data_IF_718956147043
#
_entry.id   IF_718956147043
#
_cell.length_a   1.000
_cell.length_b   1.000
_cell.length_c   1.000
_cell.angle_alpha   90.00
_cell.angle_beta   90.00
_cell.angle_gamma   90.00
#
_symmetry.space_group_name_H-M   'P 1'
#
loop_
_entity.id
_entity.type
_entity.pdbx_description
1 polymer ?
#
# COMPACT_ATOMS: atom_id res chain seq x y z
N UNK A 1 -0.11 -24.42 -9.05
CA UNK A 1 0.89 -23.43 -9.14
C UNK A 1 1.64 -22.78 -7.89
N UNK A 2 2.96 -23.19 -7.71
CA UNK A 2 3.69 -23.41 -6.51
C UNK A 2 4.30 -21.92 -6.05
N UNK A 3 4.23 -21.18 -5.34
CA UNK A 3 4.27 -19.74 -4.78
C UNK A 3 6.26 -20.34 -4.19
N UNK A 4 6.65 -20.27 -5.29
CA UNK A 4 8.33 -19.75 -5.09
C UNK A 4 8.98 -18.59 -4.35
N UNK A 5 8.59 -18.61 -3.27
CA UNK A 5 9.10 -17.22 -2.46
C UNK A 5 10.45 -17.96 -1.51
N UNK A 6 11.61 -17.44 -1.24
CA UNK A 6 12.59 -17.77 -0.29
C UNK A 6 12.41 -17.37 0.96
N UNK A 7 12.67 -17.82 2.01
CA UNK A 7 12.22 -17.98 3.53
C UNK A 7 13.93 -17.39 4.02
N UNK A 8 13.39 -15.92 4.19
CA UNK A 8 14.73 -15.35 4.69
C UNK A 8 14.44 -15.46 6.38
N UNK A 9 15.93 -15.50 7.25
CA UNK A 9 15.72 -15.71 8.89
C UNK A 9 16.25 -13.98 9.02
N UNK A 10 15.27 -13.35 9.33
CA UNK A 10 15.80 -12.00 9.74
C UNK A 10 16.19 -12.66 11.41
N UNK A 11 17.37 -12.39 12.18
CA UNK A 11 17.87 -12.37 13.08
C UNK A 11 17.84 -11.34 14.29
N UNK A 12 16.45 -10.96 14.89
CA UNK A 12 16.70 -10.12 16.16
C UNK A 12 17.04 -11.07 17.27
N UNK A 13 18.31 -9.97 17.73
CA UNK A 13 18.98 -10.56 19.20
C UNK A 13 18.49 -11.75 20.15
N UNK A 14 16.91 -12.17 19.94
CA UNK A 14 16.52 -13.23 20.71
C UNK A 14 15.47 -14.24 19.71
N UNK A 15 14.95 -13.40 18.77
CA UNK A 15 13.96 -14.08 18.16
C UNK A 15 14.50 -14.26 16.66
N UNK A 16 13.90 -15.70 16.15
CA UNK A 16 14.27 -15.91 14.76
C UNK A 16 13.00 -15.82 13.95
N UNK A 17 12.52 -15.28 13.03
CA UNK A 17 11.29 -15.23 12.39
C UNK A 17 11.60 -15.42 10.93
N UNK A 18 11.20 -16.93 10.62
CA UNK A 18 11.20 -17.32 9.22
C UNK A 18 10.31 -16.37 8.81
N UNK A 19 10.50 -15.52 7.59
CA UNK A 19 9.50 -14.99 6.31
C UNK A 19 9.34 -15.30 5.20
N UNK A 20 8.46 -15.55 4.59
CA UNK A 20 8.39 -16.04 3.24
C UNK A 20 8.24 -14.99 2.33
N UNK A 21 9.48 -14.71 1.29
CA UNK A 21 9.92 -13.13 1.03
C UNK A 21 9.70 -13.75 -0.77
N UNK A 22 9.38 -12.67 -1.73
CA UNK A 22 9.27 -12.52 -3.22
C UNK A 22 11.16 -12.45 -3.33
N UNK A 23 11.14 -13.64 -4.36
CA UNK A 23 12.44 -13.88 -4.96
C UNK A 23 13.25 -12.32 -4.89
N UNK A 24 12.45 -11.48 -5.70
CA UNK A 24 12.95 -10.26 -6.49
C UNK A 24 12.61 -8.78 -5.15
N UNK A 25 12.20 -8.73 -3.79
CA UNK A 25 12.27 -8.57 -2.95
C UNK A 25 13.41 -7.79 -2.34
N UNK A 26 13.90 -6.92 -2.15
CA UNK A 26 15.20 -6.11 -1.13
C UNK A 26 14.47 -5.99 0.15
N UNK A 27 15.13 -6.41 1.16
CA UNK A 27 15.10 -6.33 2.54
C UNK A 27 15.40 -4.93 2.61
N UNK A 28 14.54 -4.38 3.68
CA UNK A 28 14.39 -2.82 3.93
C UNK A 28 14.87 -2.68 5.57
N UNK A 29 15.82 -1.83 5.44
CA UNK A 29 16.11 -0.89 7.07
C UNK A 29 14.72 -0.48 7.23
N UNK A 30 14.95 -0.02 9.05
CA UNK A 30 13.93 0.48 9.82
C UNK A 30 13.95 2.15 9.25
N UNK A 31 15.08 2.58 8.62
CA UNK A 31 15.40 4.48 8.60
C UNK A 31 15.05 4.24 7.39
N UNK A 32 15.31 3.52 5.65
CA UNK A 32 15.11 3.77 4.36
C UNK A 32 13.04 3.31 4.02
N UNK A 33 12.50 3.16 5.26
CA UNK A 33 10.95 2.57 4.82
C UNK A 33 10.22 3.71 4.71
N UNK A 34 10.69 5.02 5.56
CA UNK A 34 9.86 6.26 5.30
C UNK A 34 10.38 6.88 3.91
N UNK A 35 11.33 6.87 3.07
CA UNK A 35 12.35 7.03 2.00
C UNK A 35 11.27 6.51 0.67
N UNK A 36 10.80 4.68 1.62
CA UNK A 36 10.77 4.20 0.27
C UNK A 36 8.83 4.81 0.15
N UNK A 37 8.02 4.82 1.53
CA UNK A 37 6.92 5.31 1.81
C UNK A 37 6.51 6.61 0.88
N UNK A 38 7.34 7.71 0.94
CA UNK A 38 7.28 8.55 0.60
C UNK A 38 7.44 8.90 -0.96
N UNK A 39 8.41 8.11 -1.56
CA UNK A 39 8.45 8.09 -2.64
C UNK A 39 7.51 7.68 -3.62
N UNK A 40 6.94 5.81 -2.81
CA UNK A 40 5.85 4.99 -3.60
C UNK A 40 4.12 5.76 -3.52
N UNK A 41 4.02 6.70 -2.83
CA UNK A 41 2.78 6.98 -2.46
C UNK A 41 2.85 8.82 -2.24
N UNK A 42 3.87 9.14 -2.10
CA UNK A 42 4.00 10.55 -2.40
C UNK A 42 3.70 11.22 -3.99
N UNK A 43 3.48 10.58 -4.54
CA UNK A 43 3.78 10.99 -5.73
C UNK A 43 2.05 11.81 -6.36
N UNK A 44 1.87 12.49 -6.49
CA UNK A 44 0.70 13.52 -7.59
C UNK A 44 -0.15 12.84 -8.20
N UNK A 45 0.56 12.14 -9.32
CA UNK A 45 0.05 11.41 -10.29
C UNK A 45 -0.25 10.02 -10.16
N UNK A 46 0.20 9.43 -9.19
CA UNK A 46 0.50 7.63 -9.67
C UNK A 46 0.58 7.50 -7.70
N UNK A 47 0.40 7.94 -6.95
CA UNK A 47 0.39 8.19 -5.34
C UNK A 47 -1.28 7.62 -5.03
N UNK A 48 -1.77 7.52 -3.86
CA UNK A 48 -2.70 7.46 -3.48
C UNK A 48 -4.05 6.85 -4.07
N UNK A 49 -3.38 5.49 -4.85
CA UNK A 49 -4.19 4.25 -5.44
C UNK A 49 -5.19 3.62 -4.34
N UNK A 50 -4.84 3.55 -3.11
CA UNK A 50 -5.50 3.34 -1.98
C UNK A 50 -5.06 1.75 -0.99
N UNK A 51 -5.05 1.43 -0.03
CA UNK A 51 -4.63 0.98 0.77
C UNK A 51 -3.66 -0.66 0.06
N UNK A 52 -4.82 -1.37 -0.32
CA UNK A 52 -4.70 -2.46 -1.31
C UNK A 52 -3.31 -2.51 -2.39
N UNK A 53 -3.31 -1.14 -3.30
CA UNK A 53 -2.48 -1.10 -4.50
C UNK A 53 -1.12 -0.69 -3.62
N UNK A 54 -1.30 0.31 -3.10
CA UNK A 54 0.33 0.30 -2.44
C UNK A 54 0.51 -0.92 -1.40
N UNK A 55 0.28 -1.47 -1.03
CA UNK A 55 0.77 -3.10 -0.83
C UNK A 55 1.35 -3.62 -1.37
N UNK A 56 0.74 -3.91 -2.37
CA UNK A 56 0.81 -4.49 -3.73
C UNK A 56 1.98 -4.49 -4.33
N UNK A 57 2.08 -2.90 -4.53
CA UNK A 57 3.20 -2.47 -5.04
C UNK A 57 4.59 -2.38 -4.65
N UNK A 58 4.56 -1.88 -3.16
CA UNK A 58 5.32 -2.16 -2.18
C UNK A 58 6.17 -3.79 -2.08
N UNK A 59 4.88 -4.63 -1.57
CA UNK A 59 5.62 -5.42 -1.61
C UNK A 59 5.89 -6.20 -2.87
N UNK A 60 6.19 -5.98 -4.15
CA UNK A 60 6.15 -6.57 -5.45
C UNK A 60 8.19 -6.20 -5.21
N UNK A 61 8.78 -4.90 -4.54
CA UNK A 61 9.72 -4.47 -4.54
C UNK A 61 10.49 -5.18 -3.06
N UNK A 62 9.90 -4.57 -2.15
CA UNK A 62 10.53 -4.33 -0.74
C UNK A 62 9.84 -5.53 0.17
N UNK A 63 10.35 -5.62 1.43
CA UNK A 63 10.38 -6.21 2.37
C UNK A 63 10.66 -5.89 3.81
N UNK A 64 9.94 -5.65 5.30
CA UNK A 64 10.45 -5.71 6.17
C UNK A 64 9.65 -6.26 7.20
N UNK A 65 9.80 -6.27 8.15
CA UNK A 65 8.94 -7.25 9.68
C UNK A 65 7.76 -5.92 9.44
N UNK A 66 6.56 -6.12 9.69
CA UNK A 66 5.47 -5.62 10.24
C UNK A 66 5.31 -4.62 8.95
N UNK A 67 5.97 -4.96 7.41
CA UNK A 67 5.50 -3.63 6.42
C UNK A 67 3.93 -3.56 6.27
N UNK A 68 3.20 -4.49 6.03
CA UNK A 68 1.63 -3.89 6.20
C UNK A 68 0.88 -3.04 7.03
N UNK A 69 1.54 -3.36 8.49
CA UNK A 69 0.68 -2.01 9.65
C UNK A 69 1.23 -1.19 9.46
N UNK A 70 2.55 -1.00 9.73
CA UNK A 70 2.95 0.51 9.16
C UNK A 70 2.57 1.12 7.71
N UNK A 71 2.04 0.22 6.51
CA UNK A 71 1.82 0.95 5.18
C UNK A 71 0.19 1.61 5.59
N UNK A 72 -0.36 0.89 6.60
CA UNK A 72 -1.41 1.22 6.74
C UNK A 72 -1.58 2.46 7.71
N UNK A 73 -1.02 2.37 8.74
CA UNK A 73 -0.36 3.46 9.77
C UNK A 73 -0.24 5.23 9.03
N UNK A 74 0.70 4.49 7.45
CA UNK A 74 1.31 5.40 7.23
C UNK A 74 0.10 6.29 5.81
N UNK A 75 -0.57 5.30 5.75
CA UNK A 75 -1.31 5.51 4.69
C UNK A 75 -3.13 6.56 5.68
N UNK A 76 -3.36 5.67 6.63
CA UNK A 76 -4.16 6.76 7.37
C UNK A 76 -3.66 7.95 8.14
N UNK A 77 -2.16 8.80 8.02
CA UNK A 77 -2.31 9.72 8.09
C UNK A 77 -1.99 11.30 7.36
N UNK A 78 -2.72 10.15 5.82
CA UNK A 78 -2.44 11.16 4.44
C UNK A 78 -4.30 11.96 4.60
N UNK A 79 -3.39 13.14 4.50
CA UNK A 79 -4.80 14.57 4.05
C UNK A 79 -5.86 14.11 3.09
N UNK A 80 -4.62 13.80 1.91
CA UNK A 80 -5.41 13.51 0.67
C UNK A 80 -6.45 12.67 0.92
N UNK A 81 -5.93 11.34 1.01
CA UNK A 81 -7.07 10.30 1.26
C UNK A 81 -7.88 10.02 1.98
N UNK A 82 -8.25 10.86 3.26
CA UNK A 82 -8.76 11.38 4.31
C UNK A 82 -10.11 12.12 3.78
N UNK A 83 -9.10 13.01 3.08
CA UNK A 83 -10.32 14.04 2.50
C UNK A 83 -11.58 13.24 1.21
N UNK A 84 -10.82 12.51 0.54
CA UNK A 84 -11.48 11.75 -0.71
C UNK A 84 -12.45 10.85 -0.03
N UNK A 85 -11.91 9.97 0.88
CA UNK A 85 -12.82 8.98 1.49
C UNK A 85 -14.26 9.93 2.32
N UNK A 86 -14.35 10.65 2.73
CA UNK A 86 -14.72 12.08 3.50
C UNK A 86 -16.28 12.11 2.14
N UNK A 87 -15.24 12.37 0.83
CA UNK A 87 -16.69 12.79 -0.42
C UNK A 87 -17.36 11.58 -0.75
N UNK A 88 -16.92 10.11 -0.99
CA UNK A 88 -17.77 8.77 -1.16
C UNK A 88 -18.90 9.26 0.12
N UNK A 89 -18.73 9.15 1.11
CA UNK A 89 -19.66 8.56 1.87
C UNK A 89 -21.13 9.52 2.01
N UNK A 90 -20.72 11.14 0.73
CA UNK A 90 -21.97 11.86 1.36
C UNK A 90 -22.75 11.93 0.56
N UNK A 91 -23.17 10.95 -0.76
CA UNK A 91 -23.51 11.77 -2.44
C UNK A 91 -24.27 9.73 -2.83
N UNK A 92 -25.41 9.91 -1.97
CA UNK A 92 -26.82 8.69 -2.91
C UNK A 92 -26.67 9.48 -4.17
N UNK A 93 -25.61 8.33 -5.35
CA UNK A 93 -25.51 8.09 -6.84
C UNK A 93 -27.21 8.57 -7.08
N UNK A 94 -28.18 9.35 -7.40
CA UNK A 94 -29.25 9.45 -8.18
C UNK A 94 -29.06 9.20 -9.54
N UNK A 95 -30.13 8.36 -10.13
CA UNK A 95 -30.16 8.07 -11.40
C UNK A 95 -30.60 9.55 -11.70
N UNK A 96 -29.20 9.81 -12.67
CA UNK A 96 -29.80 11.16 -13.91
C UNK A 96 -30.70 10.39 -14.95
N UNK A 97 -32.59 11.01 -14.71
CA UNK A 97 -33.07 10.46 -16.09
C UNK A 97 -32.84 11.20 -17.19
N UNK A 98 -32.39 10.31 -17.79
CA UNK A 98 -32.12 10.92 -19.44
C UNK A 98 -33.43 10.96 -19.94
N UNK A 99 -33.85 12.22 -19.81
CA UNK A 99 -34.94 12.40 -20.70
C UNK A 99 -34.68 12.23 -22.26
N UNK A 100 -33.47 12.76 -22.57
CA UNK A 100 -33.39 12.59 -23.98
C UNK A 100 -31.63 12.18 -24.86
N UNK A 101 -31.52 11.75 -25.70
CA UNK A 101 -29.99 11.16 -26.17
C UNK A 101 -29.52 12.66 -26.05
N UNK A 102 -28.40 11.79 -25.75
CA UNK A 102 -27.51 13.19 -26.42
C UNK A 102 -27.04 13.38 -27.97
N UNK A 103 -27.36 14.23 -28.24
CA UNK A 103 -26.87 14.23 -29.86
C UNK A 103 -25.87 14.55 -30.46
#
# INVERSE_FOLDING_TARGET
>A
MTLQGYNFVIKHRSRKQLLHVNKSSKVVRCEEVKIILDAIYGSAIGGHLGEAATIWKIRKRYFWPQMISEIKNFIKGCIICQQQEKLKTRESLYLIRTTQPFD
#
